data_IF_271439892586
#
_entry.id   IF_271439892586
#
_cell.length_a   1.000
_cell.length_b   1.000
_cell.length_c   1.000
_cell.angle_alpha   90.00
_cell.angle_beta   90.00
_cell.angle_gamma   90.00
#
_symmetry.space_group_name_H-M   'P 1'
#
loop_
_entity.id
_entity.type
_entity.pdbx_description
1 polymer ?
#
# COMPACT_ATOMS: atom_id res chain seq x y z
N UNK A 1 13.22 19.78 5.61
CA UNK A 1 12.03 19.34 5.44
C UNK A 1 11.87 18.45 3.81
N UNK A 2 11.65 19.28 3.06
CA UNK A 2 10.76 18.98 1.62
C UNK A 2 11.89 17.66 0.67
N UNK A 3 13.09 17.00 0.94
CA UNK A 3 13.84 16.53 1.13
C UNK A 3 13.48 14.73 1.45
N UNK A 4 12.74 15.06 2.57
CA UNK A 4 12.10 13.84 3.32
C UNK A 4 10.61 13.43 2.98
N UNK A 5 9.88 14.50 2.32
CA UNK A 5 8.68 14.50 1.97
C UNK A 5 8.57 14.08 0.53
N UNK A 6 9.73 14.63 -0.26
CA UNK A 6 10.04 14.02 -1.62
C UNK A 6 10.46 11.98 -1.48
N UNK A 7 11.68 12.22 -0.74
CA UNK A 7 11.71 10.42 -0.35
C UNK A 7 10.77 9.63 -0.28
N UNK A 8 9.88 10.31 0.88
CA UNK A 8 8.21 9.20 1.50
C UNK A 8 7.67 9.24 0.19
N UNK A 9 7.20 10.50 -0.67
CA UNK A 9 6.29 10.32 -2.12
C UNK A 9 7.03 9.14 -3.00
N UNK A 10 8.23 9.38 -3.30
CA UNK A 10 8.61 8.17 -4.30
C UNK A 10 9.02 6.77 -3.32
N UNK A 11 9.26 6.71 -2.20
CA UNK A 11 9.31 4.74 -1.54
C UNK A 11 8.13 4.77 -1.59
N UNK A 12 6.65 5.82 -1.40
CA UNK A 12 5.70 5.23 -1.15
C UNK A 12 4.72 4.68 -2.96
N UNK A 13 5.09 5.88 -3.95
CA UNK A 13 4.61 5.39 -5.28
C UNK A 13 5.74 3.37 -5.59
N UNK A 14 6.93 3.84 -5.22
CA UNK A 14 7.63 2.32 -5.55
C UNK A 14 7.76 0.94 -5.07
N UNK A 15 6.93 1.24 -3.45
CA UNK A 15 6.32 0.30 -2.67
C UNK A 15 5.45 0.04 -3.30
N UNK A 16 4.73 0.45 -3.98
CA UNK A 16 2.87 0.07 -4.20
C UNK A 16 3.30 -0.85 -6.02
N UNK A 17 3.94 -0.27 -6.59
CA UNK A 17 4.59 -0.72 -8.03
C UNK A 17 5.10 -2.33 -7.47
N UNK A 18 5.95 -2.37 -6.79
CA UNK A 18 6.79 -3.77 -6.07
C UNK A 18 5.46 -5.06 -5.96
N UNK A 19 4.33 -4.39 -5.07
CA UNK A 19 3.70 -5.02 -4.57
C UNK A 19 2.69 -5.96 -5.97
N UNK A 20 2.28 -4.69 -7.10
CA UNK A 20 1.77 -5.09 -8.08
C UNK A 20 3.04 -6.08 -9.05
N UNK A 21 3.98 -6.02 -9.07
CA UNK A 21 5.10 -6.72 -9.85
C UNK A 21 5.14 -8.04 -9.05
N UNK A 22 5.33 -8.08 -7.97
CA UNK A 22 5.23 -9.82 -7.35
C UNK A 22 3.97 -10.21 -7.65
N UNK A 23 2.77 -9.63 -8.25
CA UNK A 23 1.32 -10.01 -8.25
C UNK A 23 1.72 -10.73 -9.58
N UNK A 24 2.22 -10.11 -11.03
CA UNK A 24 2.35 -10.23 -12.17
C UNK A 24 3.06 -11.76 -12.19
N UNK A 25 4.54 -11.33 -11.61
CA UNK A 25 5.17 -12.33 -11.82
C UNK A 25 4.65 -13.95 -11.00
N UNK A 26 4.20 -13.69 -10.11
CA UNK A 26 3.58 -15.12 -9.57
C UNK A 26 2.36 -15.63 -10.51
N UNK A 27 1.64 -14.65 -11.03
CA UNK A 27 0.61 -15.19 -12.40
C UNK A 27 1.66 -15.65 -13.38
N UNK A 28 2.60 -15.01 -13.87
CA UNK A 28 3.57 -15.37 -14.94
C UNK A 28 4.09 -16.77 -14.73
N UNK A 29 4.65 -16.70 -13.73
CA UNK A 29 5.64 -17.92 -14.03
C UNK A 29 4.74 -19.26 -12.60
N UNK A 30 4.14 -19.46 -11.86
CA UNK A 30 3.40 -20.32 -11.61
C UNK A 30 1.79 -21.02 -12.25
N UNK A 31 1.78 -22.48 -11.88
CA UNK A 31 0.87 -23.47 -12.59
C UNK A 31 -0.48 -22.34 -11.00
N UNK A 32 -1.59 -22.42 -11.99
CA UNK A 32 -2.52 -22.25 -10.83
C UNK A 32 -2.97 -22.81 -9.57
N UNK A 33 -2.49 -23.79 -9.35
CA UNK A 33 -2.29 -24.81 -8.15
C UNK A 33 -1.58 -24.09 -7.19
N UNK A 34 -0.44 -23.55 -7.57
CA UNK A 34 0.93 -22.86 -7.10
C UNK A 34 0.83 -21.44 -6.73
N UNK A 35 -0.03 -20.61 -7.16
CA UNK A 35 -0.11 -19.52 -6.83
C UNK A 35 -0.74 -19.31 -5.35
N UNK A 36 -1.64 -20.08 -5.12
CA UNK A 36 -1.69 -20.02 -3.85
C UNK A 36 -0.66 -20.11 -2.67
N UNK A 37 0.19 -21.49 -2.93
CA UNK A 37 1.48 -21.74 -2.13
C UNK A 37 2.44 -20.09 -2.08
N UNK A 38 2.64 -19.80 -3.59
CA UNK A 38 3.28 -18.54 -3.80
C UNK A 38 3.00 -17.42 -3.05
N UNK A 39 2.12 -16.97 -3.03
CA UNK A 39 1.35 -16.13 -2.43
C UNK A 39 1.17 -15.96 -0.76
N UNK A 40 1.08 -17.41 -0.23
CA UNK A 40 1.19 -18.11 1.23
C UNK A 40 2.88 -17.46 1.36
N UNK A 41 3.74 -17.84 1.15
CA UNK A 41 5.06 -17.74 1.07
C UNK A 41 5.85 -16.35 1.36
N UNK A 42 5.11 -15.61 0.18
CA UNK A 42 5.24 -13.97 0.48
C UNK A 42 4.99 -13.22 1.38
N UNK A 43 3.08 -13.52 1.85
CA UNK A 43 2.31 -13.26 2.92
C UNK A 43 3.88 -13.26 4.36
N UNK A 44 4.19 -14.66 4.52
CA UNK A 44 4.69 -14.79 5.61
C UNK A 44 6.08 -14.32 6.02
N UNK A 45 6.53 -13.71 4.72
CA UNK A 45 8.26 -13.27 4.59
C UNK A 45 7.19 -11.26 4.91
N UNK A 46 5.72 -11.35 4.17
CA UNK A 46 5.67 -9.83 4.97
C UNK A 46 5.87 -9.94 6.37
N UNK A 47 5.60 -10.55 7.15
CA UNK A 47 4.89 -11.00 8.21
C UNK A 47 6.22 -10.83 9.26
N UNK A 48 6.63 -11.34 8.69
CA UNK A 48 8.14 -11.75 9.20
C UNK A 48 9.14 -9.99 9.08
N UNK A 49 9.04 -9.69 7.93
CA UNK A 49 9.80 -8.20 7.95
C UNK A 49 8.96 -7.24 8.58
N UNK A 50 7.95 -7.14 8.80
CA UNK A 50 6.72 -6.54 9.52
C UNK A 50 6.89 -6.03 11.18
N UNK A 51 7.41 -7.52 11.69
CA UNK A 51 7.54 -8.16 12.80
C UNK A 51 8.84 -7.48 13.36
N UNK A 52 9.77 -7.90 12.54
CA UNK A 52 11.42 -7.53 13.20
C UNK A 52 11.78 -6.10 12.28
N UNK A 53 11.20 -5.34 11.64
CA UNK A 53 11.44 -4.29 11.26
C UNK A 53 11.28 -2.93 12.32
N UNK A 54 10.32 -3.09 12.70
CA UNK A 54 10.19 -2.36 13.70
C UNK A 54 11.28 -2.23 15.11
N UNK A 55 11.33 -3.71 15.65
CA UNK A 55 12.83 -3.57 17.13
C UNK A 55 14.37 -3.04 15.84
N UNK A 56 14.49 -3.90 15.05
CA UNK A 56 15.88 -3.16 14.45
C UNK A 56 15.61 -1.70 13.92
N UNK A 57 14.94 -1.31 12.95
CA UNK A 57 14.93 0.15 13.25
C UNK A 57 15.43 1.05 14.30
N UNK A 58 14.19 0.58 15.01
CA UNK A 58 14.78 1.23 16.66
C UNK A 58 16.29 1.35 17.12
N UNK A 59 16.74 0.10 16.83
CA UNK A 59 18.20 0.15 17.37
C UNK A 59 19.05 0.19 16.51
N UNK A 60 18.83 0.72 15.50
CA UNK A 60 19.53 1.55 14.14
C UNK A 60 19.41 2.87 14.44
N UNK A 61 18.15 3.55 14.62
CA UNK A 61 18.11 4.85 14.94
C UNK A 61 18.75 5.38 16.11
N UNK A 62 18.82 4.22 17.04
CA UNK A 62 19.27 4.71 18.53
C UNK A 62 21.30 4.68 18.99
N UNK A 63 21.80 3.94 18.08
CA UNK A 63 23.08 3.82 17.63
C UNK A 63 23.51 4.59 16.40
N UNK A 64 23.32 4.52 15.41
CA UNK A 64 23.84 5.09 14.11
C UNK A 64 23.22 6.25 14.10
N UNK A 65 22.14 6.57 14.03
CA UNK A 65 21.34 7.85 13.93
C UNK A 65 20.41 7.55 13.03
N UNK A 66 19.01 8.49 12.55
CA UNK A 66 18.09 8.40 11.62
C UNK A 66 18.33 8.34 10.07
N UNK A 67 19.63 8.77 9.64
CA UNK A 67 20.43 8.66 8.56
C UNK A 67 20.16 7.41 7.96
N UNK A 68 20.58 6.37 8.44
CA UNK A 68 21.57 4.77 8.45
C UNK A 68 19.97 4.00 8.17
N UNK A 69 18.47 4.87 8.86
CA UNK A 69 17.15 3.56 7.94
C UNK A 69 17.13 3.98 6.91
N UNK A 70 17.45 4.81 6.42
CA UNK A 70 17.73 5.17 4.81
C UNK A 70 19.00 4.63 3.78
N UNK A 71 20.17 4.67 4.55
CA UNK A 71 20.91 4.29 3.91
C UNK A 71 21.35 2.48 3.60
N UNK A 72 20.54 2.10 5.29
CA UNK A 72 20.69 0.27 5.25
C UNK A 72 19.86 -0.40 4.10
N UNK A 73 18.67 0.16 4.04
CA UNK A 73 17.63 -0.23 2.94
C UNK A 73 18.47 -0.47 1.46
N UNK A 74 19.51 0.61 0.81
CA UNK A 74 20.48 0.60 -0.18
C UNK A 74 21.00 -0.64 -0.61
N UNK A 75 21.82 -1.20 0.10
CA UNK A 75 22.86 -2.25 -0.01
C UNK A 75 21.79 -3.43 -0.08
N UNK A 76 20.68 -3.47 0.77
CA UNK A 76 19.58 -4.49 0.70
C UNK A 76 18.73 -4.84 -0.70
N UNK A 77 18.59 -3.44 -1.29
CA UNK A 77 18.29 -3.47 -2.63
C UNK A 77 18.99 -3.58 -3.69
N UNK A 78 20.33 -3.22 -4.04
CA UNK A 78 21.24 -3.75 -4.88
C UNK A 78 21.23 -5.24 -4.75
N UNK A 79 21.62 -5.93 -4.06
CA UNK A 79 21.67 -6.94 -3.43
C UNK A 79 20.71 -8.02 -4.41
N UNK A 80 19.13 -7.42 -3.70
CA UNK A 80 17.71 -7.90 -4.12
C UNK A 80 18.09 -7.82 -5.56
N UNK A 81 18.59 -6.93 -6.26
CA UNK A 81 18.81 -6.21 -7.37
C UNK A 81 19.91 -7.15 -8.45
N UNK A 82 20.84 -7.61 -7.65
CA UNK A 82 21.64 -8.82 -8.27
C UNK A 82 21.32 -9.92 -8.05
N UNK A 83 20.69 -10.03 -7.00
CA UNK A 83 20.23 -11.84 -6.72
C UNK A 83 18.97 -12.02 -7.84
N UNK A 84 18.17 -11.25 -8.72
CA UNK A 84 16.92 -11.18 -9.45
C UNK A 84 17.90 -11.37 -10.81
N UNK A 85 18.68 -10.26 -11.41
CA UNK A 85 19.61 -10.56 -12.45
C UNK A 85 20.38 -11.82 -12.55
N UNK A 86 20.54 -12.55 -11.18
CA UNK A 86 21.53 -13.68 -11.57
C UNK A 86 20.15 -15.15 -11.57
N UNK A 87 19.37 -15.05 -10.87
CA UNK A 87 17.96 -16.09 -10.68
C UNK A 87 17.00 -16.04 -11.86
N UNK A 88 16.67 -14.72 -12.20
CA UNK A 88 15.72 -14.58 -13.68
C UNK A 88 17.00 -14.44 -14.97
N UNK A 89 17.28 -15.29 -15.43
CA UNK A 89 18.03 -15.32 -16.55
C UNK A 89 16.78 -14.22 -17.63
N UNK A 90 17.87 -13.25 -18.08
CA UNK A 90 17.00 -12.47 -19.41
C UNK A 90 16.57 -13.52 -20.60
N UNK A 91 15.72 -14.54 -20.59
CA UNK A 91 14.95 -15.23 -21.45
C UNK A 91 13.65 -14.45 -21.98
N UNK A 92 14.15 -13.36 -22.82
CA UNK A 92 12.58 -12.23 -22.92
C UNK A 92 11.67 -13.31 -24.04
N UNK A 93 11.18 -14.55 -22.85
CA UNK A 93 10.09 -14.98 -23.68
C UNK A 93 9.05 -14.03 -24.45
N UNK A 94 9.24 -13.91 -25.80
CA UNK A 94 8.56 -13.29 -26.95
C UNK A 94 8.88 -11.76 -26.31
N UNK A 95 10.11 -11.04 -27.05
CA UNK A 95 9.68 -9.98 -27.04
C UNK A 95 10.27 -10.00 -28.94
N UNK A 96 9.34 -10.15 -29.55
CA UNK A 96 8.98 -9.99 -30.91
C UNK A 96 8.30 -8.32 -31.01
N UNK A 97 8.84 -7.62 -32.09
CA UNK A 97 8.14 -6.14 -32.62
C UNK A 97 7.09 -6.42 -32.20
N UNK A 98 6.07 -7.46 -32.50
CA UNK A 98 5.03 -7.73 -32.43
C UNK A 98 3.97 -7.48 -31.21
N UNK A 99 4.54 -7.73 -30.02
CA UNK A 99 4.25 -7.56 -28.71
C UNK A 99 4.42 -6.41 -28.40
N UNK A 100 5.65 -5.44 -28.58
CA UNK A 100 5.83 -4.52 -28.30
C UNK A 100 4.41 -3.37 -29.12
N UNK A 101 4.29 -3.71 -30.46
CA UNK A 101 3.51 -2.91 -31.28
C UNK A 101 2.24 -2.75 -30.50
N UNK A 102 1.82 -4.38 -30.00
CA UNK A 102 0.59 -4.84 -28.89
C UNK A 102 0.31 -3.88 -27.55
N UNK A 103 1.57 -3.81 -26.68
CA UNK A 103 1.50 -3.33 -25.54
C UNK A 103 1.22 -2.03 -25.75
N UNK A 104 1.61 -1.19 -26.82
CA UNK A 104 2.00 0.21 -27.00
C UNK A 104 0.35 0.49 -27.88
N UNK A 105 -0.59 0.15 -28.09
CA UNK A 105 -1.67 -0.31 -28.37
C UNK A 105 -2.81 -0.71 -27.48
N UNK A 106 -1.98 -1.38 -26.58
CA UNK A 106 -2.83 -1.78 -25.13
C UNK A 106 -2.98 -0.84 -23.94
N UNK A 107 -1.59 -0.07 -24.15
CA UNK A 107 -1.60 1.21 -23.13
C UNK A 107 -2.57 2.54 -23.96
N UNK A 108 -2.59 2.49 -25.10
CA UNK A 108 -3.33 3.65 -25.88
C UNK A 108 -4.81 3.31 -25.78
N UNK A 109 -5.31 2.37 -25.78
CA UNK A 109 -6.53 1.78 -25.68
C UNK A 109 -7.41 1.80 -24.57
N UNK A 110 -6.18 1.78 -22.98
CA UNK A 110 -6.48 2.02 -21.30
C UNK A 110 -7.52 3.19 -21.49
N UNK A 111 -8.32 2.96 -20.32
CA UNK A 111 -9.37 4.26 -20.30
C UNK A 111 -8.71 5.28 -19.24
N UNK A 112 -7.80 6.07 -19.64
CA UNK A 112 -7.29 6.89 -18.65
C UNK A 112 -7.88 7.52 -17.56
N UNK A 113 -9.04 8.32 -18.22
CA UNK A 113 -9.76 8.87 -17.06
C UNK A 113 -10.64 8.10 -16.30
N UNK A 114 -10.84 6.58 -16.70
CA UNK A 114 -11.12 6.06 -15.72
C UNK A 114 -10.27 5.30 -14.45
N UNK A 115 -8.95 5.17 -14.78
CA UNK A 115 -8.18 5.07 -13.80
C UNK A 115 -7.61 6.15 -13.23
N UNK A 116 -7.76 7.46 -13.69
CA UNK A 116 -7.69 8.51 -13.12
C UNK A 116 -8.24 9.36 -12.08
N UNK A 117 -9.62 9.03 -12.37
CA UNK A 117 -10.98 9.34 -11.58
C UNK A 117 -11.03 8.55 -10.05
N UNK A 118 -10.60 6.99 -10.65
CA UNK A 118 -10.53 6.05 -9.96
C UNK A 118 -9.50 6.51 -8.52
N UNK A 119 -8.26 6.34 -8.84
CA UNK A 119 -6.72 7.12 -8.72
C UNK A 119 -7.05 8.37 -6.96
N UNK A 120 -8.37 9.43 -7.73
CA UNK A 120 -8.67 10.34 -7.26
C UNK A 120 -9.66 9.77 -6.34
N UNK A 121 -10.36 9.09 -6.27
CA UNK A 121 -11.78 8.62 -5.54
C UNK A 121 -10.90 7.60 -4.25
N UNK A 122 -9.71 7.02 -4.50
CA UNK A 122 -8.94 6.39 -3.50
C UNK A 122 -7.84 6.92 -2.57
N UNK A 123 -7.80 8.26 -3.34
CA UNK A 123 -6.66 9.20 -2.74
C UNK A 123 -7.35 9.87 -1.93
N UNK A 124 -8.35 10.59 -2.49
CA UNK A 124 -9.31 11.59 -1.32
C UNK A 124 -10.03 10.56 -0.87
N UNK A 125 -10.25 9.35 -0.46
CA UNK A 125 -10.93 8.35 0.92
C UNK A 125 -9.84 8.08 1.81
N UNK A 126 -8.43 7.99 1.14
CA UNK A 126 -8.03 7.34 2.21
C UNK A 126 -7.06 9.23 3.15
N UNK A 127 -7.13 10.01 2.54
CA UNK A 127 -6.85 11.51 3.34
C UNK A 127 -8.49 11.71 4.41
N UNK A 128 -9.53 11.26 3.57
CA UNK A 128 -10.75 11.27 4.72
C UNK A 128 -10.43 10.67 6.10
N UNK A 129 -9.92 9.67 5.95
CA UNK A 129 -9.78 8.30 6.52
C UNK A 129 -8.45 8.67 7.68
N UNK A 130 -7.28 9.25 6.78
CA UNK A 130 -6.42 9.87 7.62
C UNK A 130 -6.91 10.95 8.38
N UNK A 131 -7.46 12.32 7.97
CA UNK A 131 -7.99 13.26 8.37
C UNK A 131 -8.62 12.94 10.02
N UNK A 132 -9.74 11.77 9.66
CA UNK A 132 -10.98 11.20 10.67
C UNK A 132 -9.84 10.76 11.90
N UNK A 133 -9.04 9.92 11.13
CA UNK A 133 -8.23 9.04 12.54
C UNK A 133 -7.13 10.52 13.34
N UNK A 134 -7.15 11.39 13.10
CA UNK A 134 -6.46 12.48 13.86
C UNK A 134 -7.00 13.08 14.65
N UNK A 135 -6.24 13.21 16.27
CA UNK A 135 -7.31 13.82 17.38
C UNK A 135 -7.55 15.10 17.64
N UNK A 136 -6.88 15.91 16.85
CA UNK A 136 -7.51 17.56 16.35
C UNK A 136 -7.97 17.51 14.62
N UNK A 137 -8.47 16.13 14.46
CA UNK A 137 -9.68 16.10 13.11
C UNK A 137 -10.81 17.35 13.23
N UNK A 138 -10.21 18.49 12.56
CA UNK A 138 -12.66 19.27 12.76
C UNK A 138 -13.13 18.37 11.46
N UNK A 139 -14.01 18.15 11.90
CA UNK A 139 -15.14 17.41 11.63
C UNK A 139 -15.42 17.77 10.28
N UNK A 140 -15.82 19.17 10.02
CA UNK A 140 -16.16 19.89 8.67
C UNK A 140 -14.96 19.58 7.50
N UNK A 141 -13.70 19.24 7.71
CA UNK A 141 -12.91 19.04 6.82
C UNK A 141 -13.31 17.47 6.33
N UNK A 142 -13.37 16.37 7.08
CA UNK A 142 -13.33 15.30 7.18
C UNK A 142 -14.86 15.02 6.24
N UNK A 143 -16.03 15.71 6.19
CA UNK A 143 -17.40 15.89 5.64
C UNK A 143 -16.82 16.18 4.32
N UNK A 144 -16.07 17.33 4.49
CA UNK A 144 -15.82 17.70 2.70
C UNK A 144 -15.13 16.96 2.05
N UNK A 145 -13.67 16.09 2.57
CA UNK A 145 -13.09 15.20 1.64
C UNK A 145 -14.34 13.99 1.58
N UNK A 146 -14.63 13.54 2.36
CA UNK A 146 -16.29 12.43 2.09
C UNK A 146 -17.05 12.92 1.03
N UNK A 147 -17.46 14.17 0.86
CA UNK A 147 -18.34 15.30 0.17
C UNK A 147 -17.43 14.59 -1.68
N UNK A 148 -16.14 14.97 -1.25
CA UNK A 148 -15.14 14.71 -2.87
C UNK A 148 -15.00 13.73 -2.82
N UNK A 149 -15.05 12.41 -2.03
CA UNK A 149 -14.61 11.22 -2.55
C UNK A 149 -16.24 10.70 -2.89
N UNK A 150 -17.48 11.35 -2.31
CA UNK A 150 -18.66 10.46 -2.76
C UNK A 150 -18.92 11.28 -4.28
N UNK A 151 -18.47 12.69 -4.65
CA UNK A 151 -18.70 12.90 -5.80
C UNK A 151 -17.63 12.32 -6.81
N UNK A 152 -16.11 11.79 -6.68
CA UNK A 152 -15.22 11.27 -7.20
C UNK A 152 -16.08 10.10 -7.57
N UNK A 153 -16.53 9.12 -6.72
CA UNK A 153 -16.99 7.59 -7.03
C UNK A 153 -18.24 8.03 -7.82
N UNK A 154 -19.09 8.76 -7.71
CA UNK A 154 -19.95 9.37 -8.62
C UNK A 154 -19.64 9.10 -9.72
N UNK A 155 -18.73 9.97 -10.43
CA UNK A 155 -18.28 10.62 -11.74
C UNK A 155 -17.32 9.04 -12.32
N UNK A 156 -16.52 8.35 -11.04
CA UNK A 156 -16.28 7.14 -11.83
C UNK A 156 -17.29 6.07 -12.10
N UNK A 157 -18.72 5.95 -11.30
CA UNK A 157 -19.46 4.71 -11.86
C UNK A 157 -20.40 5.40 -12.73
N UNK A 158 -20.62 7.02 -13.41
CA UNK A 158 -21.23 7.43 -14.64
C UNK A 158 -20.23 7.24 -15.37
N UNK A 159 -18.79 7.58 -15.76
CA UNK A 159 -17.66 7.16 -16.49
C UNK A 159 -17.99 5.60 -16.93
N UNK A 160 -17.65 5.09 -16.24
CA UNK A 160 -17.95 3.60 -16.59
C UNK A 160 -19.32 2.75 -16.51
N UNK A 161 -20.35 3.14 -16.32
CA UNK A 161 -21.04 2.75 -16.90
C UNK A 161 -22.04 3.37 -18.16
N UNK A 162 -21.51 4.67 -18.58
CA UNK A 162 -21.70 5.65 -19.99
C UNK A 162 -20.71 5.45 -21.00
N UNK A 163 -19.62 5.42 -21.10
CA UNK A 163 -18.06 4.97 -21.58
C UNK A 163 -17.48 4.40 -21.93
N UNK A 164 -17.98 3.45 -20.77
CA UNK A 164 -16.21 2.10 -20.76
C UNK A 164 -16.85 1.06 -21.91
N UNK A 165 -15.73 1.02 -23.16
CA UNK A 165 -15.84 0.10 -24.64
C UNK A 165 -15.04 -1.14 -23.61
N UNK A 166 -14.27 -0.99 -22.51
CA UNK A 166 -13.69 -1.97 -22.09
C UNK A 166 -13.97 -1.89 -20.76
N UNK A 167 -14.49 -2.33 -19.16
CA UNK A 167 -14.40 -2.25 -18.67
C UNK A 167 -13.22 -2.37 -17.25
N UNK A 168 -13.11 -1.45 -16.71
CA UNK A 168 -11.68 -1.52 -16.09
C UNK A 168 -12.20 -2.53 -14.90
N UNK A 169 -13.62 -2.19 -14.24
CA UNK A 169 -14.24 -3.49 -13.50
C UNK A 169 -15.71 -4.31 -13.94
N UNK A 170 -15.10 -5.37 -14.45
CA UNK A 170 -16.37 -5.90 -14.52
C UNK A 170 -17.65 -5.83 -13.45
N UNK A 171 -18.36 -5.14 -13.31
CA UNK A 171 -19.18 -4.95 -12.40
C UNK A 171 -20.20 -6.34 -12.10
N UNK A 172 -20.52 -7.46 -12.55
CA UNK A 172 -20.65 -8.51 -12.47
C UNK A 172 -19.72 -9.50 -11.56
N UNK A 173 -18.51 -9.16 -11.95
CA UNK A 173 -17.22 -10.00 -10.78
C UNK A 173 -17.34 -9.73 -9.47
N UNK A 174 -17.60 -8.50 -9.63
CA UNK A 174 -17.88 -7.88 -8.03
C UNK A 174 -19.27 -7.99 -7.40
N UNK A 175 -19.93 -8.95 -7.69
CA UNK A 175 -21.07 -9.19 -7.13
C UNK A 175 -21.25 -10.65 -7.04
N UNK A 176 -20.72 -11.23 -7.97
CA UNK A 176 -20.37 -12.66 -7.34
C UNK A 176 -19.35 -13.78 -6.59
N UNK A 177 -18.19 -12.98 -6.70
CA UNK A 177 -17.52 -13.47 -5.47
C UNK A 177 -16.61 -12.57 -5.02
N UNK A 178 -15.85 -11.78 -6.07
CA UNK A 178 -14.36 -10.77 -5.97
C UNK A 178 -15.17 -9.81 -4.94
N UNK A 179 -16.42 -9.68 -4.64
CA UNK A 179 -16.41 -8.56 -3.25
C UNK A 179 -16.20 -9.20 -2.18
N UNK A 180 -16.98 -10.56 -1.90
CA UNK A 180 -16.22 -11.27 -0.19
C UNK A 180 -14.72 -11.07 -0.20
N UNK A 181 -13.44 -11.28 -1.07
CA UNK A 181 -12.39 -11.14 -1.10
C UNK A 181 -12.35 -10.26 -0.12
N UNK A 182 -12.89 -8.68 -1.38
CA UNK A 182 -12.30 -7.18 -1.23
C UNK A 182 -12.54 -7.07 0.41
N UNK A 183 -13.68 -7.76 1.04
CA UNK A 183 -14.75 -7.16 2.10
C UNK A 183 -13.71 -8.19 3.18
N UNK A 184 -12.94 -8.69 2.85
CA UNK A 184 -12.39 -9.65 3.92
C UNK A 184 -10.36 -8.51 3.79
N UNK A 185 -10.04 -8.29 2.70
CA UNK A 185 -9.19 -7.42 2.66
C UNK A 185 -9.39 -6.14 3.53
N UNK A 186 -10.84 -5.37 3.48
CA UNK A 186 -11.13 -4.02 4.14
C UNK A 186 -11.20 -4.70 5.95
N UNK A 187 -11.91 -5.83 6.14
CA UNK A 187 -11.43 -5.92 7.79
C UNK A 187 -9.87 -6.28 7.94
N UNK A 188 -8.95 -6.94 7.35
CA UNK A 188 -7.84 -7.21 7.61
C UNK A 188 -7.23 -5.56 7.32
N UNK A 189 -7.47 -4.82 7.09
CA UNK A 189 -6.74 -3.49 6.73
C UNK A 189 -6.97 -2.81 8.14
N UNK A 190 -8.37 -2.53 8.20
CA UNK A 190 -8.99 -2.05 9.66
C UNK A 190 -8.67 -2.48 10.63
N UNK A 191 -8.19 -3.82 10.89
CA UNK A 191 -8.29 -4.34 11.89
C UNK A 191 -6.24 -3.83 12.40
N UNK A 192 -5.60 -4.53 11.10
CA UNK A 192 -4.21 -3.30 10.89
C UNK A 192 -4.35 -1.99 11.66
N UNK A 193 -4.75 -1.46 10.78
CA UNK A 193 -5.04 0.02 11.58
C UNK A 193 -5.23 -0.01 13.00
N UNK A 194 -6.46 -0.44 13.58
CA UNK A 194 -7.22 -0.43 14.52
C UNK A 194 -5.73 -0.60 16.00
N UNK A 195 -5.20 -2.13 15.57
CA UNK A 195 -4.00 -2.96 16.48
C UNK A 195 -2.42 -1.80 16.42
N UNK A 196 -2.14 -1.14 15.44
CA UNK A 196 -1.89 0.58 15.60
C UNK A 196 -2.02 1.16 16.33
N UNK A 197 -3.39 1.83 16.82
CA UNK A 197 -3.79 2.88 17.40
C UNK A 197 -3.64 2.46 18.83
N UNK A 198 -4.79 0.99 19.07
CA UNK A 198 -4.41 0.59 20.34
C UNK A 198 -2.52 0.73 20.92
N UNK A 199 -1.16 0.19 20.34
CA UNK A 199 -0.50 -0.18 20.53
C UNK A 199 -0.04 1.31 20.71
N UNK A 200 -0.50 2.30 20.38
CA UNK A 200 0.28 3.74 20.52
C UNK A 200 -0.38 4.47 21.87
N UNK A 201 -1.60 4.18 22.08
CA UNK A 201 -2.93 4.29 23.24
C UNK A 201 -1.84 4.08 24.47
N UNK A 202 -1.35 2.20 24.33
CA UNK A 202 -0.79 1.35 25.47
C UNK A 202 0.73 2.01 25.55
N UNK A 203 1.25 2.49 24.84
CA UNK A 203 2.27 2.93 25.09
C UNK A 203 2.17 4.66 25.84
N UNK A 204 1.04 5.03 25.57
CA UNK A 204 1.02 6.74 26.27
C UNK A 204 1.25 6.27 28.16
N UNK A 205 0.29 5.15 27.87
CA UNK A 205 0.32 4.77 29.56
C UNK A 205 1.07 3.94 30.40
N UNK A 206 2.25 3.54 29.41
CA UNK A 206 3.72 3.41 30.17
C UNK A 206 4.71 4.09 30.63
N UNK A 207 4.42 5.09 29.70
CA UNK A 207 5.66 6.13 29.65
C UNK A 207 5.08 7.32 30.70
N UNK A 208 3.75 7.18 31.40
CA UNK A 208 3.58 8.22 32.35
C UNK A 208 4.27 8.20 33.59
N UNK A 209 5.00 9.17 34.06
CA UNK A 209 6.05 9.33 34.96
C UNK A 209 4.74 8.94 36.30
N UNK A 210 5.48 7.97 37.09
CA UNK A 210 4.55 7.82 38.59
C UNK A 210 4.91 9.45 38.81
N UNK A 211 3.58 10.22 39.43
CA UNK A 211 3.56 11.06 40.59
C UNK A 211 4.41 10.95 41.28
N UNK A 212 5.10 11.39 41.99
CA UNK A 212 5.70 10.86 43.49
C UNK A 212 4.75 11.31 44.64
N UNK A 213 5.00 10.43 45.72
CA UNK A 213 4.19 10.33 46.29
C UNK A 213 4.02 11.32 47.70
N UNK A 214 2.96 11.85 48.19
CA UNK A 214 2.62 13.25 49.17
C UNK A 214 3.61 13.09 49.91
N UNK A 215 4.51 14.29 50.46
CA UNK A 215 5.18 14.27 51.46
C UNK A 215 4.64 14.76 52.82
N UNK A 216 4.04 13.56 53.22
CA UNK A 216 3.97 13.28 54.33
C UNK A 216 4.37 14.31 55.74
N UNK A 217 4.21 15.85 55.55
CA UNK A 217 4.28 16.20 56.63
C UNK A 217 3.94 16.47 57.94
N UNK A 218 5.40 15.84 58.77
CA UNK A 218 4.82 15.96 60.46
C UNK A 218 6.33 16.87 60.63
#
# INVERSE_FOLDING_TARGET
MNQLIAGRIISGVGSSGMVVMISIIITDLAAPSEVALLRSYTNVVNMLGRGVGAPLGRVIVNSLGWRWAFTGRLPLIVLCLFLSRVQFPTKPRTATPVAERSKMEKLRSLDYFGIFSFAAAVFTLLLALTTAGTLDGRLSTVYALLGVCALATVAFVCHECLWATRPLVPLRLVTKGVGQYWLVQVVLFSGRCGVGRNNAIAAQFTDKPRSPPPSRNT
#
